data_IF_081779007842
#
_entry.id   IF_081779007842
#
_cell.length_a   1.000
_cell.length_b   1.000
_cell.length_c   1.000
_cell.angle_alpha   90.00
_cell.angle_beta   90.00
_cell.angle_gamma   90.00
#
_symmetry.space_group_name_H-M   'P 1'
#
loop_
_entity.id
_entity.type
_entity.pdbx_description
1 polymer ?
#
# COMPACT_ATOMS: atom_id res chain seq x y z
N UNK A 1 48.66 -59.64 -2.10
CA UNK A 1 47.58 -59.13 -3.04
C UNK A 1 46.17 -58.26 -2.54
N UNK A 2 46.18 -56.80 -2.58
CA UNK A 2 45.02 -56.76 -1.93
C UNK A 2 44.63 -56.00 -3.09
N UNK A 3 43.20 -56.11 -3.55
CA UNK A 3 42.54 -55.12 -4.94
C UNK A 3 41.84 -54.24 -4.18
N UNK A 4 41.72 -52.93 -3.97
CA UNK A 4 41.10 -52.12 -3.59
C UNK A 4 39.44 -51.38 -4.47
N UNK A 5 38.69 -51.84 -3.90
CA UNK A 5 37.38 -51.31 -4.67
C UNK A 5 36.93 -49.99 -4.79
N UNK A 6 37.41 -49.22 -5.47
CA UNK A 6 36.67 -47.75 -5.86
C UNK A 6 35.69 -48.02 -6.10
N UNK A 7 34.81 -47.18 -4.84
CA UNK A 7 33.17 -47.05 -5.33
C UNK A 7 32.72 -45.56 -6.25
N UNK A 8 31.76 -45.62 -7.19
CA UNK A 8 31.81 -44.19 -7.33
C UNK A 8 30.05 -44.16 -7.43
N UNK A 9 30.41 -43.27 -6.44
CA UNK A 9 28.90 -42.77 -5.43
C UNK A 9 28.34 -41.46 -7.08
N UNK A 10 27.32 -42.08 -7.46
CA UNK A 10 26.81 -41.26 -8.97
C UNK A 10 26.10 -40.24 -8.14
N UNK A 11 26.69 -38.91 -8.02
CA UNK A 11 25.48 -37.86 -7.84
C UNK A 11 24.43 -37.96 -8.50
N UNK A 12 23.14 -37.96 -8.41
CA UNK A 12 21.85 -37.89 -9.23
C UNK A 12 21.35 -36.38 -8.97
N UNK A 13 21.82 -35.69 -9.68
CA UNK A 13 21.42 -34.02 -9.38
C UNK A 13 19.52 -34.09 -9.82
N UNK A 14 18.44 -33.90 -8.55
CA UNK A 14 17.47 -33.71 -8.62
C UNK A 14 17.33 -32.67 -9.74
N UNK A 15 17.19 -32.27 -10.97
CA UNK A 15 16.75 -31.40 -11.31
C UNK A 15 15.61 -30.81 -10.93
N UNK A 16 15.78 -29.42 -10.42
CA UNK A 16 14.73 -28.44 -9.85
C UNK A 16 13.32 -28.55 -10.61
N UNK A 17 12.04 -28.64 -10.78
CA UNK A 17 11.07 -28.43 -11.81
C UNK A 17 10.97 -26.92 -12.42
N UNK A 18 11.18 -26.78 -13.61
CA UNK A 18 11.32 -25.02 -13.89
C UNK A 18 10.07 -24.44 -13.12
N UNK A 19 10.45 -23.49 -12.52
CA UNK A 19 9.72 -22.75 -11.61
C UNK A 19 8.19 -22.18 -12.92
N UNK A 20 7.10 -22.74 -12.66
CA UNK A 20 5.98 -22.18 -13.13
C UNK A 20 6.08 -20.79 -13.33
N UNK A 21 5.96 -20.48 -14.52
CA UNK A 21 6.01 -19.22 -15.45
C UNK A 21 4.82 -18.47 -14.48
N UNK A 22 4.18 -17.85 -13.61
CA UNK A 22 3.53 -17.49 -13.09
C UNK A 22 2.90 -16.70 -14.30
N UNK A 23 1.35 -16.56 -14.62
CA UNK A 23 1.09 -15.92 -15.51
C UNK A 23 0.93 -14.21 -15.57
N UNK A 24 0.67 -13.60 -16.74
CA UNK A 24 1.44 -11.92 -16.57
C UNK A 24 0.21 -11.60 -16.64
N UNK A 25 -0.86 -11.05 -15.86
CA UNK A 25 -1.45 -10.25 -15.87
C UNK A 25 -1.51 -8.77 -16.13
N UNK A 26 -2.30 -8.62 -17.17
CA UNK A 26 -2.29 -7.32 -17.93
C UNK A 26 -3.71 -6.34 -17.47
N UNK A 27 -3.38 -5.47 -16.68
CA UNK A 27 -4.49 -4.69 -16.62
C UNK A 27 -5.79 -3.85 -17.58
N UNK A 28 -7.15 -4.17 -17.42
CA UNK A 28 -7.20 -3.13 -18.34
C UNK A 28 -7.68 -1.59 -18.60
N UNK A 29 -7.20 -1.10 -17.14
CA UNK A 29 -6.53 0.36 -16.78
C UNK A 29 -5.45 0.46 -15.87
N UNK A 30 -4.63 1.16 -15.68
CA UNK A 30 -3.81 1.65 -15.13
C UNK A 30 -3.94 3.11 -14.73
N UNK A 31 -3.82 3.21 -13.44
CA UNK A 31 -3.97 4.88 -12.89
C UNK A 31 -2.92 4.79 -11.69
N UNK A 32 -3.21 6.13 -11.50
CA UNK A 32 -1.92 6.79 -10.17
C UNK A 32 -2.79 6.68 -8.65
N UNK A 33 -2.51 6.21 -7.87
CA UNK A 33 -2.39 6.28 -5.85
C UNK A 33 -1.71 6.93 -5.71
N UNK A 34 -1.98 6.49 -4.32
CA UNK A 34 -1.05 7.23 -3.41
C UNK A 34 -0.40 6.50 -2.57
N UNK A 35 0.73 6.18 -2.44
CA UNK A 35 1.46 4.96 -1.33
C UNK A 35 2.19 5.82 -0.47
N UNK A 36 1.98 5.10 0.61
CA UNK A 36 2.97 5.27 2.08
C UNK A 36 3.49 4.13 2.56
N UNK A 37 4.58 3.89 3.11
CA UNK A 37 5.48 2.96 3.69
C UNK A 37 5.05 3.20 5.01
N UNK A 38 5.16 2.36 6.19
CA UNK A 38 5.03 2.90 7.77
C UNK A 38 6.51 2.79 7.71
N UNK A 39 6.55 4.33 8.91
CA UNK A 39 7.69 4.76 9.42
C UNK A 39 9.02 5.14 8.40
N UNK A 40 8.66 6.01 7.28
CA UNK A 40 8.55 6.32 6.38
C UNK A 40 7.95 7.94 6.62
N UNK A 41 8.43 9.13 5.81
CA UNK A 41 8.28 10.40 6.14
C UNK A 41 7.91 10.95 4.62
N UNK A 42 7.33 10.27 3.48
CA UNK A 42 7.00 11.18 2.64
C UNK A 42 5.83 10.42 1.63
N UNK A 43 4.78 10.24 1.16
CA UNK A 43 4.15 10.31 0.03
C UNK A 43 4.43 9.91 -1.26
N UNK A 44 3.88 8.60 -1.56
CA UNK A 44 4.68 8.58 -2.99
C UNK A 44 3.84 7.89 -4.22
N UNK A 45 3.84 8.06 -5.59
CA UNK A 45 3.00 7.62 -6.40
C UNK A 45 2.86 5.85 -6.34
N UNK A 46 2.08 5.15 -6.56
CA UNK A 46 1.28 4.00 -6.58
C UNK A 46 1.03 4.08 -8.18
N UNK A 47 1.25 2.53 -9.12
CA UNK A 47 0.73 2.07 -9.50
C UNK A 47 -0.57 1.36 -9.64
N UNK A 48 -1.82 1.49 -10.13
CA UNK A 48 -2.95 0.83 -9.72
C UNK A 48 -3.62 0.29 -10.95
N UNK A 49 -3.59 -1.02 -10.90
CA UNK A 49 -4.45 -1.96 -12.08
C UNK A 49 -5.64 -2.08 -11.82
N UNK A 50 -6.94 -1.65 -12.45
CA UNK A 50 -7.78 -2.24 -12.88
C UNK A 50 -8.40 -3.02 -13.67
N UNK A 51 -9.06 -4.23 -13.61
CA UNK A 51 -9.17 -5.22 -13.67
C UNK A 51 -11.01 -5.81 -14.00
N UNK A 52 -11.44 -5.80 -15.12
CA UNK A 52 -13.10 -5.48 -15.27
C UNK A 52 -13.79 -7.31 -15.30
N UNK A 53 -12.89 -8.17 -16.18
CA UNK A 53 -13.26 -9.57 -16.18
C UNK A 53 -12.92 -10.60 -15.16
N UNK A 54 -12.38 -9.95 -13.95
CA UNK A 54 -12.90 -10.82 -12.68
C UNK A 54 -11.55 -12.23 -12.77
N UNK A 55 -10.03 -11.79 -13.73
CA UNK A 55 -9.45 -12.97 -13.80
C UNK A 55 -8.66 -12.70 -12.48
N UNK A 56 -8.79 -14.01 -11.80
CA UNK A 56 -8.22 -14.60 -10.87
C UNK A 56 -6.13 -14.30 -10.90
N UNK A 57 -5.77 -13.88 -10.11
CA UNK A 57 -6.03 -13.67 -8.65
C UNK A 57 -6.71 -12.33 -7.78
N UNK A 58 -7.05 -11.86 -8.39
CA UNK A 58 -7.11 -9.79 -8.68
C UNK A 58 -8.94 -9.75 -8.39
N UNK A 59 -9.79 -10.96 -8.84
CA UNK A 59 -11.22 -10.83 -8.28
C UNK A 59 -11.86 -10.58 -7.23
N UNK A 60 -11.01 -9.78 -6.63
CA UNK A 60 -11.87 -9.47 -5.22
C UNK A 60 -12.72 -8.43 -5.40
N UNK A 61 -13.27 -8.08 -4.53
CA UNK A 61 -14.36 -6.88 -4.71
C UNK A 61 -14.13 -5.60 -5.48
N UNK A 62 -13.21 -5.44 -6.02
CA UNK A 62 -12.89 -4.03 -6.62
C UNK A 62 -12.04 -4.82 -7.87
N UNK A 63 -11.61 -5.48 -8.38
CA UNK A 63 -11.06 -5.68 -9.21
C UNK A 63 -9.85 -5.04 -9.66
N UNK A 64 -8.83 -4.81 -7.93
CA UNK A 64 -7.88 -3.56 -8.45
C UNK A 64 -6.61 -4.49 -7.64
N UNK A 65 -5.49 -4.12 -8.33
CA UNK A 65 -4.18 -4.18 -8.04
C UNK A 65 -3.05 -3.41 -7.97
N UNK A 66 -2.12 -3.38 -6.76
CA UNK A 66 -1.12 -2.54 -7.09
C UNK A 66 -0.37 -2.94 -7.50
N UNK A 67 1.09 -2.22 -7.97
CA UNK A 67 2.32 -2.72 -8.48
C UNK A 67 3.32 -2.30 -7.49
N UNK A 68 3.85 -3.50 -7.13
CA UNK A 68 5.41 -3.88 -6.07
C UNK A 68 6.20 -4.33 -7.26
N UNK A 69 7.29 -3.81 -6.88
CA UNK A 69 8.33 -4.69 -7.75
C UNK A 69 8.12 -4.86 -8.95
N UNK A 70 7.58 -4.59 -10.12
CA UNK A 70 7.15 -4.81 -11.04
C UNK A 70 5.94 -5.80 -10.98
N UNK A 71 5.35 -6.43 -9.97
CA UNK A 71 4.13 -7.35 -9.84
C UNK A 71 3.23 -6.33 -9.12
N UNK A 72 1.89 -6.80 -10.63
CA UNK A 72 0.35 -6.60 -9.91
C UNK A 72 0.33 -7.40 -8.69
N UNK A 73 0.11 -7.10 -7.41
CA UNK A 73 -0.23 -7.29 -5.83
C UNK A 73 -1.56 -6.96 -5.84
N UNK A 74 -1.98 -7.91 -4.88
CA UNK A 74 -3.43 -7.35 -3.96
C UNK A 74 -3.18 -6.34 -3.08
N UNK A 75 -3.76 -5.36 -2.88
CA UNK A 75 -4.25 -3.90 -2.13
C UNK A 75 -3.57 -4.75 -0.79
N UNK A 76 -4.37 -5.51 -0.04
CA UNK A 76 -3.94 -6.23 1.03
C UNK A 76 -2.64 -6.63 1.48
N UNK A 77 -1.94 -7.13 0.50
CA UNK A 77 -0.51 -7.65 0.19
C UNK A 77 0.65 -6.66 -0.16
N UNK A 78 -0.08 -5.52 0.02
CA UNK A 78 0.74 -4.36 -0.62
C UNK A 78 1.81 -3.86 0.44
N UNK A 79 2.65 -3.40 0.43
CA UNK A 79 3.80 -2.66 1.59
C UNK A 79 3.15 -1.21 2.12
N UNK A 80 1.91 -0.66 0.80
CA UNK A 80 1.79 0.57 0.74
C UNK A 80 0.27 1.10 1.41
N UNK A 81 0.40 1.27 2.32
CA UNK A 81 -0.66 1.64 3.46
C UNK A 81 -1.27 0.12 4.09
N UNK A 82 -1.91 0.80 5.68
CA UNK A 82 -2.60 0.02 6.31
C UNK A 82 -3.31 -1.04 5.46
N UNK A 83 -3.14 -1.88 5.96
CA UNK A 83 -4.40 -3.23 5.72
C UNK A 83 -5.30 -3.02 6.63
N UNK A 84 -5.04 -2.50 7.72
CA UNK A 84 -6.18 -2.24 8.50
C UNK A 84 -6.82 -0.63 8.84
N UNK A 85 -8.27 -0.70 8.94
CA UNK A 85 -8.35 0.83 9.36
C UNK A 85 -8.80 0.91 10.93
N UNK A 86 -7.84 1.67 11.35
CA UNK A 86 -7.77 1.59 12.75
C UNK A 86 -9.04 2.33 12.87
N UNK A 87 -9.26 1.35 14.75
CA UNK A 87 -10.46 1.76 15.24
C UNK A 87 -11.09 2.92 15.36
N UNK A 88 -10.10 3.89 15.89
CA UNK A 88 -10.14 5.26 15.98
C UNK A 88 -11.56 5.72 14.66
N UNK A 89 -10.63 5.54 13.48
CA UNK A 89 -10.81 6.06 12.38
C UNK A 89 -12.51 6.05 12.20
N UNK A 90 -12.47 4.20 11.96
CA UNK A 90 -13.93 3.58 12.56
C UNK A 90 -15.65 4.36 13.13
N UNK A 91 -14.61 4.58 14.73
CA UNK A 91 -15.71 5.07 15.42
C UNK A 91 -15.48 6.82 15.43
N UNK A 92 -14.77 7.43 14.64
CA UNK A 92 -14.72 8.73 14.59
C UNK A 92 -14.23 9.38 15.50
N UNK A 93 -13.53 9.28 16.64
CA UNK A 93 -12.90 9.89 17.67
C UNK A 93 -11.55 10.73 17.05
N UNK A 94 -11.69 11.50 18.03
CA UNK A 94 -10.50 13.17 17.59
C UNK A 94 -9.12 12.12 17.50
N UNK A 95 -8.04 13.13 16.81
CA UNK A 95 -6.92 12.43 17.01
C UNK A 95 -5.98 13.48 17.60
N UNK A 96 -4.52 12.83 17.47
CA UNK A 96 -3.62 13.83 18.01
C UNK A 96 -2.51 13.67 17.12
N UNK A 97 -2.41 15.05 16.50
CA UNK A 97 -0.99 14.86 15.56
C UNK A 97 -0.23 15.76 15.82
N UNK A 98 1.26 15.83 16.56
CA UNK A 98 1.76 16.93 16.68
C UNK A 98 1.74 17.70 17.91
N UNK A 99 0.83 16.74 19.03
CA UNK A 99 0.63 17.30 19.83
C UNK A 99 -1.11 18.50 19.91
N UNK A 100 -1.35 18.40 19.02
CA UNK A 100 -2.67 19.23 18.23
C UNK A 100 -3.48 18.02 18.43
N UNK A 101 -4.74 18.81 18.63
CA UNK A 101 -5.96 17.67 18.64
C UNK A 101 -6.79 17.88 16.76
N UNK A 102 -7.26 16.78 17.00
CA UNK A 102 -7.83 17.39 15.45
C UNK A 102 -9.57 16.45 15.42
N UNK A 103 -10.42 17.03 14.98
CA UNK A 103 -11.74 16.04 14.63
C UNK A 103 -12.10 15.84 13.30
N UNK A 104 -13.01 14.60 13.51
CA UNK A 104 -12.98 14.09 12.21
C UNK A 104 -14.33 14.84 11.21
N UNK A 105 -13.66 15.65 9.91
CA UNK A 105 -15.01 16.66 8.99
C UNK A 105 -14.77 16.54 8.13
N UNK A 106 -16.09 16.10 7.62
CA UNK A 106 -16.93 15.69 6.71
C UNK A 106 -16.34 14.31 5.85
N UNK A 107 -16.18 14.38 4.53
CA UNK A 107 -15.98 13.14 3.88
C UNK A 107 -14.99 12.92 3.21
N UNK A 108 -14.42 11.65 3.29
CA UNK A 108 -13.14 11.39 2.46
C UNK A 108 -13.27 12.35 0.93
N UNK A 109 -12.17 12.81 0.71
CA UNK A 109 -11.64 13.56 -1.00
C UNK A 109 -10.31 13.15 -1.47
N UNK A 110 -10.78 12.80 -2.99
CA UNK A 110 -9.36 12.56 -3.71
C UNK A 110 -8.27 13.66 -3.62
N UNK A 111 -7.18 13.63 -3.36
CA UNK A 111 -6.36 15.06 -3.47
C UNK A 111 -5.29 14.56 -4.13
N UNK A 112 -4.62 15.44 -5.03
CA UNK A 112 -3.47 15.02 -5.77
C UNK A 112 -2.27 15.07 -5.18
N UNK A 113 -1.30 14.81 -5.83
CA UNK A 113 -0.03 14.55 -4.46
C UNK A 113 0.41 15.92 -4.34
N UNK A 114 0.83 16.78 -5.18
CA UNK A 114 0.59 18.00 -5.21
C UNK A 114 0.01 19.24 -4.43
N UNK A 115 -1.22 18.89 -4.21
CA UNK A 115 -2.17 19.60 -2.71
C UNK A 115 -1.66 19.25 -1.94
N UNK A 116 -0.96 17.97 -1.42
CA UNK A 116 -0.74 17.87 -0.02
C UNK A 116 1.08 16.60 -0.06
N UNK A 117 1.02 17.55 1.40
CA UNK A 117 2.61 16.33 1.66
C UNK A 117 2.67 15.81 2.56
N UNK A 118 3.21 14.86 3.49
CA UNK A 118 3.62 14.31 4.33
C UNK A 118 3.80 14.96 5.34
N UNK A 119 2.81 14.90 6.57
CA UNK A 119 3.02 15.66 8.00
C UNK A 119 3.57 15.06 8.89
N UNK A 120 2.91 13.80 8.70
CA UNK A 120 2.75 13.05 10.32
C UNK A 120 2.73 11.58 9.84
N UNK A 121 2.76 10.44 11.02
CA UNK A 121 2.31 9.23 11.00
C UNK A 121 1.16 8.65 12.27
N UNK A 122 0.04 8.40 11.84
CA UNK A 122 -0.52 7.97 13.19
C UNK A 122 -1.26 6.26 12.79
N UNK A 123 -0.74 4.98 13.56
CA UNK A 123 -0.62 4.15 13.78
C UNK A 123 -0.49 3.57 12.36
N UNK A 124 0.22 3.02 11.72
CA UNK A 124 0.47 3.64 10.27
C UNK A 124 -0.13 4.19 9.14
N UNK A 125 -0.86 4.82 9.53
CA UNK A 125 -1.60 5.77 8.16
C UNK A 125 -0.78 7.17 7.88
N UNK A 126 -0.33 7.39 7.18
CA UNK A 126 0.13 8.92 6.39
C UNK A 126 -1.19 9.86 6.82
N UNK A 127 -0.36 10.98 7.46
CA UNK A 127 -1.17 11.82 7.94
C UNK A 127 -0.99 13.05 7.20
N UNK A 128 -1.31 13.67 6.19
CA UNK A 128 -0.97 14.50 5.43
C UNK A 128 -1.29 16.06 5.48
N UNK A 129 -0.69 17.45 5.12
CA UNK A 129 -0.86 18.53 5.14
C UNK A 129 -1.03 19.01 3.41
N UNK A 130 -1.47 20.42 3.60
CA UNK A 130 -1.44 21.32 2.46
C UNK A 130 0.40 21.56 2.73
N UNK A 131 0.75 21.42 1.38
CA UNK A 131 2.41 21.80 1.09
C UNK A 131 2.27 23.35 1.69
N UNK A 132 4.06 23.19 2.56
CA UNK A 132 4.36 24.09 2.71
C UNK A 132 3.96 24.60 4.37
N UNK A 133 2.66 24.04 4.75
CA UNK A 133 1.85 24.22 5.82
C UNK A 133 2.54 23.78 7.32
N UNK A 134 3.32 24.51 8.20
CA UNK A 134 3.82 24.05 9.55
C UNK A 134 2.74 23.83 10.32
N UNK A 135 1.82 24.14 10.35
CA UNK A 135 0.38 24.64 11.72
C UNK A 135 -0.62 24.52 11.13
N UNK A 136 -0.62 23.33 10.57
CA UNK A 136 -2.49 23.29 9.66
C UNK A 136 -3.51 23.23 10.35
N UNK A 137 -4.62 24.00 9.96
CA UNK A 137 -6.15 24.20 10.66
C UNK A 137 -6.72 22.55 10.26
N UNK A 138 -6.27 21.93 9.18
CA UNK A 138 -6.44 20.68 8.60
C UNK A 138 -5.91 20.04 8.19
N UNK A 139 -6.04 18.75 8.60
CA UNK A 139 -4.86 17.42 8.39
C UNK A 139 -5.48 16.41 7.36
N UNK A 140 -5.15 15.49 6.78
CA UNK A 140 -5.51 14.55 5.62
C UNK A 140 -5.36 13.50 6.18
N UNK A 141 -5.75 12.08 6.34
CA UNK A 141 -5.57 11.08 7.29
C UNK A 141 -5.70 10.06 5.42
N UNK A 142 -4.37 9.41 5.16
CA UNK A 142 -4.43 8.50 3.84
C UNK A 142 -5.21 7.26 4.16
N UNK A 143 -6.53 6.70 3.65
CA UNK A 143 -7.79 5.61 4.01
C UNK A 143 -7.97 5.22 2.98
N UNK A 144 -7.94 5.36 1.87
CA UNK A 144 -8.13 5.02 0.69
C UNK A 144 -6.69 5.39 -0.48
N UNK A 145 -5.13 4.33 -0.35
CA UNK A 145 -4.34 5.18 -1.28
C UNK A 145 -4.45 4.63 -2.84
N UNK A 146 -5.57 3.51 -2.95
CA UNK A 146 -5.78 3.61 -4.58
C UNK A 146 -6.34 4.40 -5.15
N UNK A 147 -6.78 5.22 -4.32
CA UNK A 147 -7.90 6.53 -4.97
C UNK A 147 -6.91 7.63 -4.68
N UNK A 148 -5.70 7.97 -4.27
CA UNK A 148 -5.50 9.17 -3.26
C UNK A 148 -6.81 10.04 -2.02
N UNK A 149 -7.60 8.69 -1.79
CA UNK A 149 -8.54 9.03 -0.76
C UNK A 149 -8.24 9.78 0.47
N UNK A 150 -8.52 10.69 1.02
CA UNK A 150 -7.78 11.15 2.24
C UNK A 150 -9.20 11.93 3.00
N UNK A 151 -9.27 11.44 4.11
CA UNK A 151 -10.20 12.16 5.19
C UNK A 151 -9.31 13.48 5.94
N UNK A 152 -9.94 14.21 5.92
CA UNK A 152 -10.46 15.41 6.20
C UNK A 152 -10.55 15.43 7.97
N UNK A 153 -9.39 15.78 8.82
CA UNK A 153 -9.96 16.24 10.27
C UNK A 153 -9.20 17.85 10.36
N UNK A 154 -10.25 18.21 10.77
CA UNK A 154 -10.11 19.66 11.20
C UNK A 154 -9.36 19.82 12.79
N UNK A 155 -8.59 20.84 12.99
CA UNK A 155 -8.38 21.33 14.41
C UNK A 155 -9.64 21.89 15.40
N UNK A 156 -9.56 20.51 16.73
CA UNK A 156 -9.90 20.80 17.78
C UNK A 156 -9.81 22.59 18.55
N UNK A 157 -11.37 23.16 18.31
CA UNK A 157 -10.67 24.82 19.01
C UNK A 157 -11.12 24.84 20.74
#
# INVERSE_FOLDING_TARGET
MMITALAFAALLGAQQPPAAQQPVYKPDRIREGCGYVPGTDHLFAIEVGVFYDGDPPFADRHGQAVRVNGRWTHPDRSPYAAAEIPAWYRNGEAITVRGRSYVKYGLPRVLGRDEVAWFAELDGLAVAAEAGNADPEVVYVLVEPANCGFQPYQRDV
#
